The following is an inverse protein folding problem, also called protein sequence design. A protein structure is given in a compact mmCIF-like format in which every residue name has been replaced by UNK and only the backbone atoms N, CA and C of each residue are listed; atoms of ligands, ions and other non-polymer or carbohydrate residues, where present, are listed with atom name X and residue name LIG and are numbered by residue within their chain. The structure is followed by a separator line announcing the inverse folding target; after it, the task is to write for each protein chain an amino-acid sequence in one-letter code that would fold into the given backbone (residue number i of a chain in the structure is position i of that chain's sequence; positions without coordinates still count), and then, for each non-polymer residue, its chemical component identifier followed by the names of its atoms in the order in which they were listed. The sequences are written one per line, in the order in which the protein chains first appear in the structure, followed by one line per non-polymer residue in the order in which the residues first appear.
data_IF_817849787808
#
_entry.id   IF_817849787808
#
_cell.length_a   1.000
_cell.length_b   1.000
_cell.length_c   1.000
_cell.angle_alpha   90.00
_cell.angle_beta   90.00
_cell.angle_gamma   90.00
#
_symmetry.space_group_name_H-M   'P 1'
#
loop_
_entity.id
_entity.type
_entity.pdbx_description
1 polymer ?
#
# COMPACT_ATOMS: atom_id res chain seq x y z
N UNK A 1 -17.22 14.31 3.30
CA UNK A 1 -16.25 13.65 4.27
C UNK A 1 -16.12 12.72 3.84
N UNK A 2 -16.11 11.74 3.69
CA UNK A 2 -15.74 10.22 2.93
C UNK A 2 -14.62 10.33 1.98
N UNK A 3 -14.63 11.22 0.68
CA UNK A 3 -14.14 11.25 -0.12
C UNK A 3 -12.89 12.23 -0.05
N UNK A 4 -12.56 12.89 1.14
CA UNK A 4 -11.07 13.43 1.57
C UNK A 4 -10.33 12.20 2.33
N UNK A 5 -11.15 11.63 2.97
CA UNK A 5 -10.46 10.52 3.67
C UNK A 5 -9.80 9.61 2.60
N UNK A 6 -9.90 9.58 1.36
CA UNK A 6 -9.09 8.93 -0.18
C UNK A 6 -8.31 9.76 -0.91
N UNK A 7 -8.59 11.33 -0.77
CA UNK A 7 -7.40 12.43 -1.22
C UNK A 7 -6.09 11.90 0.09
N UNK A 8 -6.56 12.22 0.99
CA UNK A 8 -5.41 12.04 1.84
C UNK A 8 -4.45 10.94 2.38
N UNK A 9 -5.25 10.30 2.21
CA UNK A 9 -4.79 8.63 3.09
C UNK A 9 -3.20 8.46 1.95
N UNK A 10 -3.25 8.57 0.59
CA UNK A 10 -2.01 8.50 -0.05
C UNK A 10 -1.12 9.63 0.53
N UNK A 11 -0.95 10.86 0.45
CA UNK A 11 -0.05 11.73 1.22
C UNK A 11 0.37 11.36 2.42
N UNK A 12 -0.69 10.67 3.05
CA UNK A 12 0.03 10.40 5.07
C UNK A 12 0.53 9.79 4.73
N UNK A 13 0.41 8.33 3.86
CA UNK A 13 0.91 6.74 4.05
C UNK A 13 2.18 6.84 3.65
N UNK A 14 2.31 7.90 2.28
CA UNK A 14 3.87 8.06 2.11
C UNK A 14 4.75 9.15 2.73
N UNK A 15 4.23 10.44 3.14
CA UNK A 15 4.84 11.27 3.94
C UNK A 15 5.98 10.41 5.44
N UNK A 16 4.57 10.12 6.18
CA UNK A 16 4.77 9.23 7.44
C UNK A 16 6.28 8.11 6.92
N UNK A 17 5.96 6.82 6.00
CA UNK A 17 6.74 5.82 5.75
C UNK A 17 8.40 6.79 5.23
N UNK A 18 8.13 8.07 4.58
CA UNK A 18 9.41 8.60 4.08
C UNK A 18 9.87 9.36 4.98
N UNK A 19 9.32 10.06 6.17
CA UNK A 19 9.86 10.36 7.55
C UNK A 19 10.91 9.47 8.50
N UNK A 20 9.49 8.41 8.83
CA UNK A 20 10.24 7.68 9.23
C UNK A 20 11.13 6.69 8.96
N UNK A 21 11.43 6.06 7.46
CA UNK A 21 12.71 5.76 6.77
C UNK A 21 13.92 6.31 6.85
N UNK A 22 13.63 7.50 6.64
CA UNK A 22 14.74 8.93 6.81
C UNK A 22 15.42 8.67 8.10
N UNK A 23 14.81 8.70 8.91
CA UNK A 23 15.26 8.85 10.29
C UNK A 23 15.60 7.81 11.00
N UNK A 24 14.96 6.20 10.40
CA UNK A 24 15.39 4.92 10.57
C UNK A 24 16.60 4.67 10.59
N UNK A 25 17.79 4.21 11.77
CA UNK A 25 19.14 4.10 11.30
C UNK A 25 19.22 2.30 10.91
N UNK A 26 19.84 2.39 9.71
CA UNK A 26 19.83 1.13 8.95
C UNK A 26 18.65 0.59 8.34
N UNK A 27 17.90 1.69 7.60
CA UNK A 27 17.02 1.63 7.05
C UNK A 27 17.42 2.28 5.15
N UNK A 28 17.63 1.22 4.32
CA UNK A 28 18.24 1.54 3.55
C UNK A 28 16.79 1.43 1.97
N UNK A 29 16.06 2.47 1.29
CA UNK A 29 14.83 2.52 0.55
C UNK A 29 15.62 1.58 -0.51
N UNK A 30 16.27 1.39 -0.77
CA UNK A 30 16.77 0.12 -1.96
C UNK A 30 16.79 -1.02 -1.71
N UNK A 31 17.05 -1.57 -0.89
CA UNK A 31 16.76 -3.04 0.07
C UNK A 31 15.48 -3.33 0.80
N UNK A 32 15.32 -2.50 1.70
CA UNK A 32 14.10 -2.87 2.37
C UNK A 32 12.52 -2.47 1.95
N UNK A 33 11.98 -3.40 2.27
CA UNK A 33 10.60 -2.58 2.06
C UNK A 33 10.08 -1.86 2.93
N UNK A 34 8.86 -1.33 2.65
CA UNK A 34 8.67 -0.04 3.77
C UNK A 34 7.43 -0.37 4.71
N UNK A 35 7.32 -2.24 4.79
CA UNK A 35 6.58 -2.83 5.83
C UNK A 35 7.42 -3.51 6.70
N UNK A 36 8.99 -3.28 6.49
CA UNK A 36 10.04 -3.91 7.24
C UNK A 36 9.99 -2.50 8.49
N UNK A 37 10.13 -1.28 8.25
CA UNK A 37 9.99 -0.47 9.16
C UNK A 37 9.11 -0.37 10.84
N UNK A 38 8.07 -1.59 10.50
CA UNK A 38 7.38 -2.08 11.94
C UNK A 38 8.31 -2.81 12.55
N UNK A 39 9.50 -3.25 12.71
CA UNK A 39 10.57 -3.87 13.22
C UNK A 39 11.71 -2.77 13.89
N UNK A 40 11.73 -3.37 15.30
CA UNK A 40 12.59 -2.69 15.80
C UNK A 40 12.46 -1.55 16.59
N UNK A 41 12.69 -0.45 17.22
CA UNK A 41 12.40 0.68 17.97
C UNK A 41 11.96 1.73 16.98
N UNK A 42 10.75 2.13 17.55
CA UNK A 42 10.05 3.21 16.84
C UNK A 42 9.13 2.17 15.51
N UNK A 43 9.03 1.31 15.54
CA UNK A 43 8.14 0.32 14.19
C UNK A 43 6.84 0.35 14.94
N UNK A 44 6.27 0.81 15.72
CA UNK A 44 4.86 1.42 16.29
C UNK A 44 4.41 2.33 15.07
N UNK A 45 5.17 3.54 14.45
CA UNK A 45 4.48 4.24 13.63
C UNK A 45 4.30 3.42 12.72
N UNK A 46 4.73 2.57 11.69
CA UNK A 46 4.93 1.95 10.29
C UNK A 46 3.48 1.37 10.80
N UNK A 47 3.11 0.71 11.96
CA UNK A 47 1.69 -0.18 12.18
C UNK A 47 0.72 1.14 12.26
N UNK A 48 0.88 1.71 12.94
CA UNK A 48 0.03 2.70 13.20
C UNK A 48 -0.47 3.65 12.21
N UNK A 49 0.43 3.64 10.93
CA UNK A 49 0.24 4.46 9.56
C UNK A 49 -0.43 3.35 8.87
N UNK A 50 0.23 1.87 8.64
CA UNK A 50 -0.71 1.16 7.97
C UNK A 50 -2.12 0.87 8.51
N UNK A 51 -2.34 1.01 9.84
CA UNK A 51 -4.29 0.96 10.52
C UNK A 51 -4.74 2.31 9.77
N UNK A 52 -4.22 3.56 10.20
CA UNK A 52 -4.84 4.74 9.85
C UNK A 52 -5.00 4.91 8.67
N UNK A 53 -4.05 4.46 7.68
CA UNK A 53 -4.26 4.61 6.21
C UNK A 53 -5.23 3.62 5.65
N UNK A 54 -5.14 2.32 6.58
CA UNK A 54 -6.54 1.57 6.18
C UNK A 54 -7.74 2.12 6.05
N UNK A 55 -8.04 2.52 7.46
CA UNK A 55 -8.93 3.04 8.10
C UNK A 55 -9.29 4.03 7.37
N UNK A 56 -8.62 5.00 6.76
CA UNK A 56 -9.34 6.33 5.52
C UNK A 56 -9.73 5.69 4.80
N UNK A 57 -9.01 4.88 3.87
CA UNK A 57 -9.13 3.82 2.63
C UNK A 57 -10.91 2.96 2.66
N UNK A 58 -10.66 2.62 4.02
CA UNK A 58 -11.82 1.64 4.07
C UNK A 58 -13.18 2.63 4.15
N UNK A 59 -13.05 4.32 5.18
CA UNK A 59 -13.91 4.97 5.03
C UNK A 59 -14.36 5.46 3.52
N UNK A 60 -13.36 5.78 2.73
CA UNK A 60 -13.27 6.51 1.14
C UNK A 60 -14.34 4.95 0.53
N UNK A 61 -14.32 3.99 0.57
CA UNK A 61 -14.73 2.77 -0.08
C UNK A 61 -16.24 3.27 -0.18
N UNK A 62 -16.69 3.84 1.13
CA UNK A 62 -18.24 4.38 1.48
C UNK A 62 -18.85 5.33 0.32
N UNK A 63 -17.82 6.12 -0.56
CA UNK A 63 -18.47 7.02 -1.19
C UNK A 63 -18.07 6.45 -2.63
N UNK A 64 -17.84 5.26 -2.55
CA UNK A 64 -17.82 4.13 -3.95
C UNK A 64 -19.02 3.53 -4.24
N UNK A 65 -18.75 2.94 -5.45
CA UNK A 65 -20.14 2.28 -6.31
C UNK A 65 -19.96 0.26 -6.41
N UNK A 66 -20.75 -0.25 -6.60
CA UNK A 66 -20.36 -1.51 -7.25
C UNK A 66 -19.36 -2.37 -6.52
N UNK A 67 -18.89 -3.16 -7.43
CA UNK A 67 -17.20 -3.75 -7.29
C UNK A 67 -16.20 -2.75 -6.68
N UNK A 68 -15.82 -1.25 -7.14
CA UNK A 68 -15.14 -0.77 -6.68
C UNK A 68 -15.14 -0.58 -5.13
N UNK A 69 -16.13 -0.24 -4.38
CA UNK A 69 -16.60 -0.09 -3.09
C UNK A 69 -16.11 -1.48 -2.72
N UNK A 70 -16.26 -2.76 -2.96
CA UNK A 70 -16.03 -3.41 -2.09
C UNK A 70 -14.93 -3.93 -2.32
N UNK A 71 -13.78 -3.53 -3.52
CA UNK A 71 -12.36 -4.06 -3.66
C UNK A 71 -11.76 -3.25 -2.64
N UNK A 72 -11.86 -1.84 -2.96
CA UNK A 72 -10.89 -0.82 -1.71
C UNK A 72 -11.57 -0.88 -0.66
N UNK A 73 -12.51 -1.20 -0.17
CA UNK A 73 -12.63 -1.90 1.19
C UNK A 73 -12.23 -2.66 1.92
N UNK A 74 -12.11 -3.90 1.33
CA UNK A 74 -10.90 -5.07 1.37
C UNK A 74 -9.92 -4.29 1.07
N UNK A 75 -9.33 -3.90 0.24
CA UNK A 75 -7.99 -3.37 0.28
C UNK A 75 -7.46 -2.56 1.89
N UNK A 76 -8.47 -1.55 1.95
CA UNK A 76 -8.31 -0.66 3.37
C UNK A 76 -8.35 -2.02 4.52
N UNK A 77 -9.41 -2.27 4.77
CA UNK A 77 -9.16 -3.60 5.52
C UNK A 77 -7.65 -4.17 5.83
N UNK A 78 -7.12 -4.93 4.81
CA UNK A 78 -6.41 -5.44 4.76
C UNK A 78 -4.85 -4.97 5.15
N UNK A 79 -5.11 -3.64 4.85
CA UNK A 79 -3.64 -2.60 5.21
C UNK A 79 -4.20 -2.70 7.19
N UNK A 80 -5.21 -2.54 7.84
CA UNK A 80 -5.60 -2.95 8.78
C UNK A 80 -5.03 -3.96 9.53
N UNK A 81 -5.38 -5.20 8.54
CA UNK A 81 -4.73 -6.70 9.05
C UNK A 81 -3.31 -6.66 9.06
N UNK A 82 -2.44 -6.21 7.95
CA UNK A 82 -1.19 -6.03 7.66
C UNK A 82 -0.10 -5.08 8.69
N UNK A 83 -1.09 -4.09 9.41
CA UNK A 83 -0.61 -3.32 10.68
C UNK A 83 -0.42 -3.78 11.58
N UNK A 84 -1.70 -4.61 12.33
CA UNK A 84 -1.77 -5.82 13.44
C UNK A 84 -0.58 -7.01 12.78
N UNK A 85 -0.76 -7.16 11.66
CA UNK A 85 0.04 -8.84 12.09
C UNK A 85 1.96 -7.78 11.13
N UNK A 86 2.79 -8.21 12.12
CA UNK A 86 3.61 -7.43 12.27
C UNK A 86 4.53 -8.57 10.75
N UNK A 87 5.38 -7.50 9.58
CA UNK A 87 6.16 -8.33 8.71
C UNK A 87 7.61 -8.58 9.25
N UNK A 88 7.85 -10.12 9.00
CA UNK A 88 9.14 -10.12 9.31
C UNK A 88 10.22 -9.40 9.31
N UNK A 89 10.77 -9.16 9.97
CA UNK A 89 12.16 -8.66 9.89
C UNK A 89 12.63 -9.25 8.63
N UNK A 90 13.51 -7.97 7.81
CA UNK A 90 14.43 -8.76 6.35
C UNK A 90 16.10 -8.92 6.54
N UNK A 91 16.85 -9.56 5.81
CA UNK A 91 18.29 -9.73 6.00
C UNK A 91 18.63 -7.93 6.07
N UNK A 92 19.23 -7.38 6.44
CA UNK A 92 19.80 -5.69 7.02
C UNK A 92 19.22 -5.15 7.82
N UNK A 93 17.81 -5.34 8.32
CA UNK A 93 17.11 -4.36 8.75
C UNK A 93 16.10 -5.30 9.54
N UNK A 94 16.09 -4.93 11.14
CA UNK A 94 17.00 -3.75 11.88
C UNK A 94 18.12 -4.07 11.71
N UNK A 95 19.29 -3.46 12.24
CA UNK A 95 20.71 -3.76 12.29
C UNK A 95 20.86 -5.07 13.20
N UNK A 96 22.06 -5.92 12.38
CA UNK A 96 21.87 -7.41 13.13
C UNK A 96 21.54 -8.52 12.84
N UNK A 97 20.07 -8.01 11.82
CA UNK A 97 19.40 -9.37 11.19
C UNK A 97 20.45 -9.78 10.25
N UNK A 98 20.84 -10.92 10.18
CA UNK A 98 21.27 -11.83 9.58
C UNK A 98 21.08 -12.70 8.26
N UNK A 99 19.70 -13.22 8.72
CA UNK A 99 19.06 -13.96 7.82
C UNK A 99 16.99 -13.47 7.59
N UNK A 100 16.73 -14.15 6.46
CA UNK A 100 15.28 -13.90 7.09
C UNK A 100 14.44 -15.00 7.70
N UNK A 101 13.87 -14.40 8.77
CA UNK A 101 13.28 -15.29 9.51
C UNK A 101 11.72 -15.42 8.85
N UNK A 102 11.12 -16.74 9.54
CA UNK A 102 9.54 -17.15 8.55
C UNK A 102 8.60 -17.13 9.64
N UNK A 103 7.90 -16.52 10.39
CA UNK A 103 7.00 -16.27 11.41
C UNK A 103 5.23 -16.44 10.89
N UNK A 104 4.74 -16.87 11.80
CA UNK A 104 3.32 -17.19 11.36
C UNK A 104 2.66 -15.70 11.31
N UNK A 105 2.89 -14.78 11.85
CA UNK A 105 2.78 -13.02 11.92
C UNK A 105 2.92 -12.78 10.67
N UNK A 106 4.40 -12.93 10.14
CA UNK A 106 4.86 -12.42 9.22
C UNK A 106 4.13 -12.92 8.02
N UNK A 107 3.95 -14.25 7.61
CA UNK A 107 3.48 -14.99 6.87
C UNK A 107 1.76 -14.82 6.41
N UNK A 108 0.87 -14.33 8.15
CA UNK A 108 -0.35 -13.60 8.05
C UNK A 108 -0.51 -12.07 7.31
N UNK A 109 0.53 -11.66 7.71
CA UNK A 109 1.26 -10.37 6.61
C UNK A 109 1.34 -10.21 5.94
N UNK A 110 1.99 -10.92 4.75
CA UNK A 110 1.89 -11.25 3.33
C UNK A 110 0.98 -11.48 2.89
N UNK A 111 0.11 -12.64 3.31
CA UNK A 111 -1.17 -13.41 3.20
C UNK A 111 -2.19 -12.28 2.74
N UNK A 112 -2.48 -11.59 3.91
CA UNK A 112 -3.75 -10.40 4.04
C UNK A 112 -3.05 -9.01 3.06
N UNK A 113 -1.89 -8.61 3.11
CA UNK A 113 -1.30 -7.92 2.25
C UNK A 113 -1.65 -7.95 0.75
N UNK A 114 -1.08 -9.34 0.30
CA UNK A 114 -1.09 -9.72 -0.91
C UNK A 114 -3.19 -10.01 -1.48
N UNK A 115 -3.59 -9.81 -0.35
CA UNK A 115 -4.95 -10.05 -1.11
C UNK A 115 -5.77 -8.99 -1.03
N UNK A 116 -4.97 -8.36 -0.13
CA UNK A 116 -4.94 -6.35 -0.23
C UNK A 116 -4.54 -6.14 -1.34
N UNK A 117 -3.83 -6.37 -1.91
CA UNK A 117 -2.60 -5.70 -3.26
C UNK A 117 -3.49 -6.62 -4.63
N UNK A 118 -4.47 -7.37 -4.61
CA UNK A 118 -4.94 -8.13 -5.85
C UNK A 118 -6.66 -7.81 -5.77
N UNK A 119 -6.76 -7.43 -4.70
CA UNK A 119 -8.05 -6.48 -4.24
C UNK A 119 -7.94 -5.16 -5.52
N UNK A 120 -6.84 -4.03 -4.83
CA UNK A 120 -6.49 -3.00 -5.42
C UNK A 120 -6.29 -3.11 -6.97
N UNK A 121 -5.04 -4.24 -7.52
CA UNK A 121 -5.14 -4.19 -8.63
C UNK A 121 -6.25 -4.51 -9.76
N UNK A 122 -7.34 -5.55 -9.04
CA UNK A 122 -9.00 -5.69 -9.26
C UNK A 122 -9.39 -4.14 -9.71
N UNK A 123 -9.24 -3.19 -8.66
CA UNK A 123 -10.50 -2.26 -8.51
C UNK A 123 -9.58 -1.48 -9.54
N UNK A 124 -8.38 -1.12 -9.92
CA UNK A 124 -7.69 -0.42 -10.90
C UNK A 124 -8.40 -1.16 -12.54
N UNK A 125 -8.42 -2.31 -12.58
CA UNK A 125 -9.02 -2.67 -13.83
C UNK A 125 -10.59 -2.35 -13.92
N UNK A 126 -11.25 -2.45 -13.01
CA UNK A 126 -12.89 -2.13 -12.42
C UNK A 126 -12.99 -0.49 -13.11
N UNK A 127 -11.91 -0.18 -12.18
CA UNK A 127 -12.24 1.55 -12.25
C UNK A 127 -11.73 2.01 -13.96
N UNK A 128 -10.58 1.42 -14.22
CA UNK A 128 -9.81 1.48 -15.73
C UNK A 128 -11.15 1.44 -17.10
N UNK A 129 -11.95 0.30 -16.80
CA UNK A 129 -13.22 -0.15 -17.35
C UNK A 129 -14.30 0.27 -17.93
N UNK A 130 -14.34 1.49 -16.70
CA UNK A 130 -15.49 2.32 -16.75
C UNK A 130 -15.57 3.80 -17.06
N UNK A 131 -13.81 4.02 -16.92
CA UNK A 131 -12.89 5.42 -17.25
C UNK A 131 -12.76 5.59 -18.79
N UNK A 132 -12.52 6.63 -19.41
CA UNK A 132 -12.22 7.33 -20.49
C UNK A 132 -10.91 8.22 -20.46
N UNK A 133 -10.13 8.25 -21.45
CA UNK A 133 -9.37 9.08 -21.95
C UNK A 133 -8.02 9.11 -20.83
N UNK A 134 -6.83 9.85 -20.49
CA UNK A 134 -6.19 9.19 -19.76
C UNK A 134 -6.00 8.81 -18.27
N UNK A 135 -7.19 8.64 -17.45
CA UNK A 135 -7.44 8.15 -16.67
C UNK A 135 -7.85 6.98 -16.64
N UNK A 136 -8.18 6.50 -17.79
CA UNK A 136 -8.27 4.99 -18.00
C UNK A 136 -6.93 4.15 -18.43
N UNK A 137 -6.06 5.22 -19.09
CA UNK A 137 -4.65 4.49 -19.71
C UNK A 137 -4.16 4.48 -18.39
N UNK A 138 -4.59 5.27 -17.16
CA UNK A 138 -3.68 5.12 -15.84
C UNK A 138 -3.94 4.33 -14.94
N UNK A 139 -5.03 4.41 -15.08
CA UNK A 139 -6.17 2.90 -14.10
C UNK A 139 -5.28 1.43 -14.15
N UNK A 140 -5.20 1.51 -15.96
CA UNK A 140 -4.81 0.50 -16.51
C UNK A 140 -3.40 0.14 -15.99
N UNK A 141 -2.63 1.05 -16.31
CA UNK A 141 -1.01 0.91 -16.17
C UNK A 141 -0.60 0.52 -14.66
N UNK A 142 -1.70 1.50 -13.91
CA UNK A 142 -1.12 2.09 -12.63
C UNK A 142 -1.35 -0.06 -11.88
N UNK A 143 -2.25 -0.71 -12.34
CA UNK A 143 -2.96 -1.77 -11.91
C UNK A 143 -1.87 -2.46 -12.54
N UNK A 144 -1.33 -2.93 -13.67
CA UNK A 144 -0.67 -3.87 -13.92
C UNK A 144 1.27 -3.42 -13.78
N UNK A 145 1.32 -2.57 -13.66
CA UNK A 145 2.91 -1.78 -12.78
C UNK A 145 2.92 -2.61 -11.33
N UNK A 146 1.96 -2.12 -10.58
CA UNK A 146 1.93 -2.43 -9.16
C UNK A 146 1.90 -4.07 -9.00
N UNK A 147 0.97 -4.85 -10.22
CA UNK A 147 0.55 -6.26 -10.21
C UNK A 147 2.71 -6.91 -10.17
N UNK A 148 2.76 -6.36 -11.37
CA UNK A 148 4.02 -6.66 -11.68
C UNK A 148 4.98 -6.78 -10.46
N UNK A 149 4.98 -5.33 -9.96
CA UNK A 149 5.98 -5.10 -9.04
C UNK A 149 5.99 -5.95 -7.20
N UNK A 150 5.02 -6.31 -7.58
CA UNK A 150 4.05 -6.85 -6.03
C UNK A 150 4.65 -8.65 -6.25
N UNK A 151 4.79 -8.83 -7.50
CA UNK A 151 4.97 -10.26 -7.91
C UNK A 151 6.19 -10.32 -7.35
N UNK A 152 7.12 -9.47 -7.83
CA UNK A 152 9.02 -9.27 -8.19
C UNK A 152 9.13 -9.30 -6.74
N UNK A 153 8.90 -8.37 -5.70
CA UNK A 153 9.32 -8.21 -4.42
C UNK A 153 8.38 -9.53 -3.96
N UNK A 154 7.76 -10.17 -4.04
CA UNK A 154 6.96 -11.20 -3.19
C UNK A 154 7.76 -12.49 -3.98
N UNK A 155 9.03 -12.64 -4.77
CA UNK A 155 9.52 -13.44 -5.37
C UNK A 155 11.29 -13.63 -3.78
N UNK A 156 10.72 -12.67 -2.94
CA UNK A 156 12.24 -12.64 -2.18
C UNK A 156 13.38 -11.70 -3.12
N UNK A 157 12.95 -11.03 -4.22
CA UNK A 157 14.41 -10.22 -4.68
C UNK A 157 14.13 -8.93 -4.43
N UNK A 158 15.56 -8.56 -3.76
CA UNK A 158 15.76 -7.03 -3.03
C UNK A 158 15.84 -6.15 -4.62
N UNK A 159 16.34 -6.41 -5.69
CA UNK A 159 16.22 -5.50 -6.56
C UNK A 159 15.02 -5.25 -7.10
N UNK A 160 14.17 -5.71 -6.89
CA UNK A 160 12.61 -5.24 -7.28
C UNK A 160 12.26 -4.49 -5.99
N UNK A 161 12.55 -3.67 -4.82
CA UNK A 161 12.42 -3.30 -4.24
C UNK A 161 11.77 -1.32 -4.58
N UNK A 162 13.02 -1.14 -5.34
CA UNK A 162 12.51 -0.16 -5.90
C UNK A 162 11.77 0.76 -6.67
N UNK A 163 11.72 -0.83 -8.11
CA UNK A 163 10.32 -0.64 -8.96
C UNK A 163 9.46 -0.81 -7.95
N UNK A 164 9.01 -1.71 -7.22
CA UNK A 164 7.66 -2.10 -6.12
C UNK A 164 7.51 -0.54 -5.32
N UNK A 165 8.58 -0.18 -4.81
CA UNK A 165 8.53 1.23 -4.54
C UNK A 165 7.68 2.37 -5.13
N UNK A 166 7.93 2.55 -6.60
CA UNK A 166 8.00 3.34 -7.54
C UNK A 166 5.95 3.02 -7.76
N UNK A 167 6.15 1.80 -8.11
CA UNK A 167 5.06 1.43 -7.91
C UNK A 167 3.61 1.33 -6.93
N UNK A 168 4.31 1.21 -5.95
CA UNK A 168 3.47 1.91 -4.14
C UNK A 168 2.96 3.37 -4.39
N UNK A 169 3.91 4.17 -5.32
CA UNK A 169 3.91 5.41 -5.31
C UNK A 169 3.34 6.06 -6.46
N UNK A 170 3.18 5.17 -7.10
CA UNK A 170 2.13 5.14 -8.10
C UNK A 170 0.24 4.91 -7.81
N UNK A 171 0.05 3.62 -7.77
CA UNK A 171 -0.86 3.26 -6.94
C UNK A 171 -1.93 4.33 -5.99
N UNK A 172 -0.78 5.02 -4.97
CA UNK A 172 -1.55 6.22 -4.11
C UNK A 172 -1.55 7.34 -4.47
N UNK A 173 -1.06 8.03 -5.60
CA UNK A 173 -1.24 8.72 -6.52
C UNK A 173 -2.59 8.36 -7.38
N UNK A 174 -2.96 7.46 -7.77
CA UNK A 174 -3.85 7.05 -8.38
C UNK A 174 -5.05 6.97 -7.32
N UNK A 175 -5.39 6.39 -6.31
CA UNK A 175 -5.82 6.56 -5.41
C UNK A 175 -6.78 7.33 -5.23
N UNK A 176 -6.01 8.78 -4.36
CA UNK A 176 -6.19 9.98 -4.50
C UNK A 176 -6.46 10.75 -5.32
N UNK A 177 -6.26 10.78 -6.87
CA UNK A 177 -6.73 11.16 -8.11
C UNK A 177 -8.39 10.64 -8.06
N UNK A 178 -8.40 9.31 -8.06
CA UNK A 178 -9.63 8.76 -8.11
C UNK A 178 -10.41 9.42 -7.05
N UNK A 179 -10.37 9.44 -5.67
CA UNK A 179 -11.17 10.49 -4.68
C UNK A 179 -10.92 11.54 -5.00
N UNK A 180 -10.40 12.51 -5.68
CA UNK A 180 -10.52 13.37 -5.92
C UNK A 180 -11.28 13.70 -6.84
N UNK A 181 -11.55 12.99 -7.92
CA UNK A 181 -12.57 13.13 -9.56
C UNK A 181 -13.83 12.35 -9.19
N UNK A 182 -14.02 12.14 -7.40
CA UNK A 182 -15.15 12.01 -7.07
C UNK A 182 -15.50 13.16 -6.06
N UNK A 183 -15.13 14.20 -5.08
CA UNK A 183 -15.44 15.12 -5.07
C UNK A 183 -15.84 16.09 -6.22
N UNK A 184 -15.50 16.26 -7.27
CA UNK A 184 -15.78 16.95 -8.12
C UNK A 184 -16.89 16.66 -8.84
N UNK A 185 -17.83 15.84 -8.64
CA UNK A 185 -18.77 15.02 -8.91
C UNK A 185 -20.15 15.50 -8.05
N UNK A 186 -19.74 15.74 -7.07
CA UNK A 186 -20.63 15.83 -5.97
C UNK A 186 -20.93 16.84 -6.01
N UNK A 187 -20.11 18.16 -6.36
CA UNK A 187 -20.39 19.35 -6.19
C UNK A 187 -20.71 19.95 -7.56
#
# INVERSE_FOLDING_TARGET
MRTYLGVIAGPFYLIVSVAQGVLREGFDFSRHPWSALANGPNGWIQTANLILTGLMVAGFAGSLDGWTRRLIGAYGVSLVGAGVLRADPVPGFPPGTTGATVSWHGMLHLAVGGIGFLCLVAACLVVGRRSAGGFRAFSYLTGVVFLAGFAGIASGSTALVVPFTVAVVLVWAWLSTLALRRVTREG
#
